data_IF_737151515177
#
_entry.id   IF_737151515177
#
_cell.length_a   1.000
_cell.length_b   1.000
_cell.length_c   1.000
_cell.angle_alpha   90.00
_cell.angle_beta   90.00
_cell.angle_gamma   90.00
#
_symmetry.space_group_name_H-M   'P 1'
#
loop_
_entity.id
_entity.type
_entity.pdbx_description
1 polymer ?
#
# COMPACT_ATOMS: atom_id res chain seq x y z
N UNK A 1 27.80 22.61 1.28
CA UNK A 1 28.21 21.82 -0.40
C UNK A 1 28.93 22.45 -1.08
N UNK A 2 30.20 22.26 -1.58
CA UNK A 2 30.88 22.91 -2.14
C UNK A 2 30.04 22.06 -3.57
N UNK A 3 30.14 23.26 -4.61
CA UNK A 3 29.59 22.59 -6.25
C UNK A 3 30.86 22.26 -6.74
N UNK A 4 31.56 20.88 -6.54
CA UNK A 4 32.29 20.83 -7.46
C UNK A 4 31.82 20.04 -8.97
N UNK A 5 32.23 20.62 -9.69
CA UNK A 5 31.59 20.14 -11.08
C UNK A 5 32.12 18.27 -11.60
N UNK A 6 32.80 17.48 -11.09
CA UNK A 6 33.19 16.61 -10.91
C UNK A 6 32.29 15.37 -10.08
N UNK A 7 31.26 15.89 -9.47
CA UNK A 7 31.13 15.56 -8.74
C UNK A 7 29.36 15.06 -8.37
N UNK A 8 28.65 14.77 -9.65
CA UNK A 8 27.57 14.61 -10.23
C UNK A 8 26.79 14.06 -9.21
N UNK A 9 25.49 13.67 -8.49
CA UNK A 9 24.82 12.35 -8.27
C UNK A 9 23.65 12.78 -8.61
N UNK A 10 22.81 11.30 -9.13
CA UNK A 10 21.58 11.16 -10.03
C UNK A 10 21.08 10.84 -9.55
N UNK A 11 19.42 11.45 -9.17
CA UNK A 11 18.48 11.00 -8.68
C UNK A 11 18.02 10.02 -9.45
N UNK A 12 17.57 9.07 -8.71
CA UNK A 12 16.79 7.81 -9.67
C UNK A 12 14.89 8.18 -10.27
N UNK A 13 14.84 8.07 -10.97
CA UNK A 13 13.21 8.00 -11.35
C UNK A 13 12.19 7.38 -11.56
N UNK A 14 12.98 6.05 -10.84
CA UNK A 14 11.94 4.71 -10.14
C UNK A 14 12.83 3.66 -9.35
N UNK A 15 12.25 3.04 -8.83
CA UNK A 15 12.68 1.86 -7.58
C UNK A 15 13.63 0.73 -8.57
N UNK A 16 12.92 0.20 -9.73
CA UNK A 16 13.01 -1.02 -11.18
C UNK A 16 14.18 -1.23 -11.18
N UNK A 17 15.28 -0.56 -11.09
CA UNK A 17 16.76 -0.56 -11.77
C UNK A 17 17.84 -1.25 -10.31
N UNK A 18 17.37 -0.74 -9.53
CA UNK A 18 18.04 -1.41 -8.40
C UNK A 18 17.76 -2.46 -7.90
N UNK A 19 16.37 -2.58 -8.38
CA UNK A 19 16.15 -4.50 -7.97
C UNK A 19 16.64 -5.42 -9.09
N UNK A 20 16.86 -4.61 -10.73
CA UNK A 20 17.48 -5.53 -11.64
C UNK A 20 18.87 -5.57 -11.28
N UNK A 21 19.51 -4.94 -10.93
CA UNK A 21 21.02 -4.70 -10.52
C UNK A 21 21.38 -5.62 -9.39
N UNK A 22 20.65 -5.80 -8.65
CA UNK A 22 20.61 -6.48 -7.24
C UNK A 22 20.20 -7.85 -7.35
N UNK A 23 19.70 -8.47 -8.47
CA UNK A 23 18.93 -9.68 -8.95
C UNK A 23 19.86 -10.59 -8.41
N UNK A 24 21.01 -10.56 -8.88
CA UNK A 24 22.38 -11.59 -8.63
C UNK A 24 22.58 -11.97 -7.51
N UNK A 25 22.46 -10.75 -6.64
CA UNK A 25 23.03 -10.94 -4.99
C UNK A 25 21.96 -11.90 -4.34
N UNK A 26 20.65 -11.28 -4.77
CA UNK A 26 19.07 -11.91 -4.00
C UNK A 26 19.88 -13.91 -4.18
N UNK A 27 19.63 -13.95 -5.53
CA UNK A 27 19.71 -15.59 -5.94
C UNK A 27 20.61 -16.44 -5.74
N UNK A 28 21.62 -15.67 -5.38
CA UNK A 28 23.21 -16.19 -4.43
C UNK A 28 22.91 -16.28 -3.36
N UNK A 29 22.20 -15.30 -2.79
CA UNK A 29 22.48 -15.35 -1.11
C UNK A 29 21.18 -16.27 -0.72
N UNK A 30 20.23 -16.20 -1.66
CA UNK A 30 18.72 -16.45 -0.95
C UNK A 30 18.14 -18.34 -1.82
N UNK A 31 18.95 -18.74 -2.41
CA UNK A 31 18.89 -19.99 -3.26
C UNK A 31 17.69 -20.13 -3.92
N UNK A 32 16.86 -18.55 -4.67
CA UNK A 32 15.52 -18.63 -4.81
C UNK A 32 15.98 -18.97 -6.42
N UNK A 33 14.40 -20.04 -6.43
CA UNK A 33 13.94 -20.53 -7.81
C UNK A 33 12.72 -19.83 -8.66
N UNK A 34 12.40 -19.69 -9.75
CA UNK A 34 11.35 -19.30 -10.39
C UNK A 34 10.19 -19.85 -10.16
N UNK A 35 8.94 -19.45 -10.18
CA UNK A 35 8.60 -17.85 -9.78
C UNK A 35 9.01 -17.24 -8.74
N UNK A 36 9.72 -16.24 -8.68
CA UNK A 36 10.18 -15.39 -7.31
C UNK A 36 9.59 -14.08 -7.75
N UNK A 37 9.91 -12.77 -6.76
CA UNK A 37 9.77 -11.51 -6.62
C UNK A 37 10.79 -10.61 -5.78
N UNK A 38 10.72 -9.79 -6.42
CA UNK A 38 11.61 -8.60 -5.36
C UNK A 38 11.09 -7.39 -5.35
N UNK A 39 10.74 -6.94 -3.99
CA UNK A 39 9.50 -5.74 -4.02
C UNK A 39 10.52 -4.73 -3.64
N UNK A 40 10.29 -3.09 -4.03
CA UNK A 40 10.89 -2.14 -2.66
C UNK A 40 10.20 -0.82 -2.85
N UNK A 41 10.01 -0.47 -1.85
CA UNK A 41 9.14 0.70 -1.34
C UNK A 41 9.98 2.03 -1.17
N UNK A 42 10.27 3.17 -1.86
CA UNK A 42 11.26 3.96 -1.73
C UNK A 42 10.97 5.55 -2.93
N UNK A 43 11.98 6.19 -2.39
CA UNK A 43 11.70 7.75 -3.52
C UNK A 43 11.92 7.25 -4.52
N UNK A 44 11.24 8.06 -5.49
CA UNK A 44 11.52 8.47 -6.59
C UNK A 44 11.46 9.65 -7.72
N UNK A 45 12.00 10.12 -7.92
CA UNK A 45 12.32 11.59 -8.13
C UNK A 45 12.34 11.98 -9.87
N UNK A 46 11.13 12.66 -10.16
CA UNK A 46 11.19 12.38 -11.74
C UNK A 46 10.57 14.50 -12.06
N UNK A 47 11.56 14.88 -13.06
CA UNK A 47 11.54 16.61 -13.79
C UNK A 47 10.01 16.88 -13.71
N UNK A 48 9.05 16.70 -13.01
CA UNK A 48 7.78 17.12 -13.50
C UNK A 48 7.35 18.57 -13.80
N UNK A 49 7.63 19.06 -14.97
CA UNK A 49 7.59 20.26 -15.53
C UNK A 49 6.41 21.48 -14.99
N UNK A 50 5.13 20.58 -14.57
CA UNK A 50 3.90 21.64 -13.90
C UNK A 50 3.55 20.42 -12.98
N UNK A 51 3.63 20.13 -11.46
CA UNK A 51 3.24 19.17 -10.29
C UNK A 51 1.82 19.79 -10.64
N UNK A 52 1.07 19.46 -10.02
CA UNK A 52 -0.60 19.37 -10.10
C UNK A 52 -1.41 18.47 -9.05
N UNK A 53 -2.80 18.96 -9.17
CA UNK A 53 -3.82 18.08 -7.97
C UNK A 53 -3.04 17.08 -7.20
N UNK A 54 -2.09 18.31 -5.96
CA UNK A 54 -1.97 17.86 -4.84
C UNK A 54 -0.72 16.73 -5.14
N UNK A 55 -0.96 15.51 -3.91
CA UNK A 55 0.39 14.30 -4.23
C UNK A 55 0.17 13.68 -5.08
N UNK A 56 -0.67 13.82 -6.52
CA UNK A 56 -1.10 13.02 -7.51
C UNK A 56 -0.08 13.16 -8.39
N UNK A 57 0.82 14.37 -8.68
CA UNK A 57 1.75 14.72 -9.86
C UNK A 57 2.77 15.49 -8.99
N UNK A 58 3.63 15.01 -8.54
CA UNK A 58 5.02 15.49 -7.62
C UNK A 58 6.36 15.35 -8.04
N UNK A 59 7.14 16.21 -8.00
CA UNK A 59 8.31 15.51 -8.40
C UNK A 59 9.50 14.50 -7.48
N UNK A 60 9.22 14.59 -6.05
CA UNK A 60 9.66 13.67 -5.18
C UNK A 60 8.29 12.51 -4.58
N UNK A 61 8.46 11.71 -4.87
CA UNK A 61 7.18 10.72 -4.57
C UNK A 61 7.84 9.60 -3.82
N UNK A 62 6.97 8.45 -2.65
CA UNK A 62 7.73 7.05 -2.22
C UNK A 62 6.67 6.00 -3.72
N UNK A 63 7.23 5.21 -4.57
CA UNK A 63 7.08 4.26 -5.55
C UNK A 63 7.20 3.02 -4.66
N UNK A 64 5.76 2.20 -4.90
CA UNK A 64 5.95 0.66 -4.86
C UNK A 64 6.38 -0.17 -5.57
N UNK A 65 7.18 -1.09 -6.11
CA UNK A 65 7.65 -1.86 -7.00
C UNK A 65 7.60 -3.24 -6.43
N UNK A 66 7.36 -4.35 -7.72
CA UNK A 66 7.64 -5.42 -7.93
C UNK A 66 8.20 -5.91 -8.91
N UNK A 67 9.51 -6.66 -8.97
CA UNK A 67 9.76 -7.29 -9.96
C UNK A 67 9.63 -8.01 -9.66
N UNK A 68 8.64 -9.39 -10.62
CA UNK A 68 8.57 -10.77 -10.38
C UNK A 68 9.07 -11.52 -11.58
N UNK A 69 9.71 -12.28 -11.28
CA UNK A 69 10.63 -13.00 -12.63
C UNK A 69 10.13 -14.41 -12.57
N UNK A 70 9.66 -14.52 -13.94
CA UNK A 70 9.22 -15.79 -14.58
C UNK A 70 10.14 -16.39 -15.67
N UNK A 71 9.29 -18.19 -15.99
CA UNK A 71 10.18 -18.79 -17.20
C UNK A 71 9.66 -17.76 -18.31
N UNK A 72 10.60 -17.61 -19.31
CA UNK A 72 9.95 -17.05 -20.80
C UNK A 72 9.05 -18.39 -20.92
N UNK A 73 8.16 -17.53 -21.68
CA UNK A 73 6.88 -18.20 -22.22
C UNK A 73 5.34 -18.68 -21.26
N UNK A 74 5.85 -18.51 -19.93
CA UNK A 74 4.55 -18.03 -18.61
C UNK A 74 4.57 -17.04 -18.37
N UNK A 75 4.76 -16.03 -19.29
CA UNK A 75 4.77 -14.34 -18.60
C UNK A 75 3.16 -13.82 -19.09
N UNK A 76 2.67 -14.33 -19.83
CA UNK A 76 1.31 -13.96 -20.10
C UNK A 76 0.09 -13.77 -19.03
N UNK A 77 0.42 -15.60 -18.24
CA UNK A 77 -0.32 -15.95 -17.55
C UNK A 77 -0.02 -15.50 -16.23
N UNK A 78 1.19 -15.09 -15.76
CA UNK A 78 1.68 -13.86 -14.62
C UNK A 78 1.47 -12.69 -14.84
N UNK A 79 1.22 -12.34 -16.12
CA UNK A 79 0.84 -10.97 -15.77
C UNK A 79 -1.24 -10.58 -16.14
N UNK A 80 -1.59 -11.94 -16.89
CA UNK A 80 -3.02 -11.89 -15.95
C UNK A 80 -3.45 -12.13 -14.58
N UNK A 81 -2.47 -12.75 -13.63
CA UNK A 81 -2.39 -13.34 -13.10
C UNK A 81 -1.91 -12.08 -11.89
N UNK A 82 -1.09 -10.89 -11.76
CA UNK A 82 -0.62 -10.10 -11.07
C UNK A 82 -2.40 -8.83 -11.36
N UNK A 83 -2.54 -8.91 -13.16
CA UNK A 83 -3.42 -7.52 -12.97
C UNK A 83 -4.87 -8.44 -12.28
N UNK A 84 -5.22 -9.60 -11.89
CA UNK A 84 -6.23 -10.01 -10.98
C UNK A 84 -5.72 -9.41 -9.30
N UNK A 85 -4.23 -9.86 -9.25
CA UNK A 85 -4.10 -9.64 -7.68
C UNK A 85 -4.19 -8.82 -7.39
N UNK A 86 -3.40 -7.73 -8.18
CA UNK A 86 -3.62 -6.26 -7.65
C UNK A 86 -5.37 -5.54 -8.00
N UNK A 87 -6.02 -5.80 -8.63
CA UNK A 87 -7.46 -5.67 -8.17
C UNK A 87 -7.90 -5.81 -7.35
N UNK A 88 -8.04 -7.28 -6.76
CA UNK A 88 -8.11 -7.47 -5.50
C UNK A 88 -8.03 -6.94 -4.27
N UNK A 89 -6.29 -6.52 -4.58
CA UNK A 89 -5.48 -6.02 -3.24
C UNK A 89 -6.28 -4.09 -3.25
N UNK A 90 -6.60 -3.73 -3.92
CA UNK A 90 -6.82 -2.66 -3.66
C UNK A 90 -8.37 -2.51 -3.43
N UNK A 91 -9.26 -3.40 -3.89
CA UNK A 91 -10.73 -3.74 -3.03
C UNK A 91 -10.51 -3.87 -1.04
N UNK A 92 -9.42 -4.58 -0.62
CA UNK A 92 -8.90 -5.20 0.17
C UNK A 92 -8.68 -3.67 0.84
N UNK A 93 -8.15 -2.53 0.08
CA UNK A 93 -7.31 -1.20 0.53
C UNK A 93 -8.77 -0.62 0.79
N UNK A 94 -9.81 -0.77 0.59
CA UNK A 94 -11.67 -0.10 0.48
C UNK A 94 -11.48 0.52 -0.71
N UNK A 95 -10.83 0.72 -2.05
CA UNK A 95 -11.16 1.26 -3.14
C UNK A 95 -12.02 0.45 -4.11
N UNK A 96 -13.46 0.82 -4.09
CA UNK A 96 -14.63 0.07 -4.75
C UNK A 96 -14.54 -0.45 -6.12
N UNK A 97 -14.59 -1.71 -6.79
CA UNK A 97 -14.25 -2.04 -8.29
C UNK A 97 -14.89 -1.40 -9.11
N UNK A 98 -15.82 -0.82 -8.43
CA UNK A 98 -16.91 0.47 -9.33
C UNK A 98 -16.04 2.08 -9.88
N UNK A 99 -15.01 2.16 -8.83
CA UNK A 99 -14.23 3.14 -8.95
C UNK A 99 -13.29 2.80 -9.95
N UNK A 100 -12.77 1.78 -10.05
CA UNK A 100 -11.59 0.96 -11.13
C UNK A 100 -11.78 1.04 -12.67
N UNK A 101 -11.22 0.98 -13.71
CA UNK A 101 -11.11 0.44 -14.36
C UNK A 101 -9.85 0.20 -15.51
N UNK A 102 -10.19 -0.68 -15.97
CA UNK A 102 -8.47 -1.67 -16.84
C UNK A 102 -8.29 -0.73 -18.66
N UNK A 103 -7.00 -0.06 -18.89
CA UNK A 103 -6.73 0.61 -19.66
C UNK A 103 -5.95 -0.63 -19.95
N UNK A 104 -5.95 -1.23 -21.28
CA UNK A 104 -4.93 -2.52 -21.97
C UNK A 104 -4.11 -1.09 -22.78
N UNK A 105 -2.55 -1.03 -22.60
CA UNK A 105 -2.30 0.04 -23.52
C UNK A 105 -2.09 -0.59 -24.66
N UNK A 106 -2.39 0.24 -26.24
CA UNK A 106 -2.36 -0.05 -27.35
C UNK A 106 -0.60 -0.55 -27.61
N UNK A 107 0.06 -1.22 -28.61
CA UNK A 107 0.98 -1.63 -29.06
C UNK A 107 1.76 -0.89 -29.64
N UNK A 108 1.25 0.68 -29.90
CA UNK A 108 2.04 1.80 -30.15
C UNK A 108 2.32 2.56 -29.11
N UNK A 109 1.51 2.55 -28.15
CA UNK A 109 1.93 2.63 -27.18
C UNK A 109 2.55 2.36 -25.86
N UNK A 110 3.21 1.32 -26.39
CA UNK A 110 3.85 0.51 -25.34
C UNK A 110 5.46 1.11 -24.96
N UNK A 111 5.67 1.04 -23.38
CA UNK A 111 7.37 1.57 -23.37
C UNK A 111 7.91 0.45 -24.24
N UNK A 112 9.25 0.92 -24.63
CA UNK A 112 10.28 -0.02 -25.36
C UNK A 112 10.62 -1.49 -24.41
N UNK A 113 10.42 -1.73 -23.28
CA UNK A 113 10.71 -2.52 -22.93
C UNK A 113 9.88 -3.52 -22.86
N UNK A 114 8.36 -3.18 -23.05
CA UNK A 114 7.30 -3.97 -22.38
C UNK A 114 6.71 -4.72 -23.64
N UNK A 115 5.78 -5.81 -23.82
CA UNK A 115 5.62 -6.65 -24.34
C UNK A 115 3.92 -6.69 -24.51
N UNK A 116 3.38 -6.10 -22.84
CA UNK A 116 1.97 -5.77 -22.37
C UNK A 116 2.06 -5.13 -21.42
N UNK A 117 1.11 -4.00 -20.92
CA UNK A 117 0.85 -3.44 -19.85
C UNK A 117 -0.54 -2.95 -19.60
N UNK A 118 -1.02 -3.44 -18.53
CA UNK A 118 -2.67 -3.04 -17.99
C UNK A 118 -2.29 -1.71 -17.29
N UNK A 119 -2.90 -0.74 -17.07
CA UNK A 119 -3.53 0.53 -16.13
C UNK A 119 -4.14 0.33 -15.24
N UNK A 120 -4.17 0.07 -14.06
CA UNK A 120 -5.25 0.04 -13.20
C UNK A 120 -6.08 1.28 -12.67
N UNK A 121 -6.97 2.17 -13.58
CA UNK A 121 -6.93 3.58 -13.50
C UNK A 121 -8.25 3.85 -12.22
N UNK A 122 -8.56 5.27 -12.00
CA UNK A 122 -8.65 5.07 -10.52
C UNK A 122 -9.65 6.68 -10.86
N UNK A 123 -11.12 6.90 -10.19
CA UNK A 123 -11.87 8.41 -10.82
C UNK A 123 -11.14 9.16 -9.55
N UNK A 124 -10.43 9.83 -9.58
CA UNK A 124 -10.62 10.45 -8.84
C UNK A 124 -10.87 11.98 -8.97
N UNK A 125 -11.09 12.92 -8.03
CA UNK A 125 -11.94 14.13 -8.47
C UNK A 125 -11.82 14.97 -9.57
N UNK A 126 -10.42 15.20 -10.02
CA UNK A 126 -10.04 15.51 -11.27
C UNK A 126 -9.73 15.12 -12.33
N UNK A 127 -10.59 13.50 -12.46
CA UNK A 127 -10.91 12.67 -13.65
C UNK A 127 -10.11 10.88 -13.62
N UNK A 128 -10.21 10.48 -14.71
CA UNK A 128 -10.22 9.00 -14.74
C UNK A 128 -8.36 9.54 -15.24
N UNK A 129 -7.70 8.91 -14.05
CA UNK A 129 -6.09 8.61 -13.86
C UNK A 129 -5.53 6.95 -13.32
N UNK A 130 -4.45 7.05 -13.84
CA UNK A 130 -3.53 5.81 -13.28
C UNK A 130 -3.40 5.80 -11.85
N UNK A 131 -3.72 4.71 -11.51
CA UNK A 131 -3.61 3.99 -10.17
C UNK A 131 -2.37 3.57 -9.98
N UNK A 132 -2.53 2.19 -10.98
CA UNK A 132 -0.91 1.13 -10.79
C UNK A 132 -0.70 0.86 -12.55
N UNK A 133 0.67 0.99 -12.58
CA UNK A 133 0.37 0.40 -13.90
C UNK A 133 1.47 -1.38 -13.74
N UNK A 134 0.65 -2.09 -14.84
CA UNK A 134 1.26 -3.76 -14.73
C UNK A 134 1.55 -4.03 -15.41
N UNK A 135 3.15 -4.18 -15.96
CA UNK A 135 3.50 -4.34 -16.91
C UNK A 135 4.23 -5.81 -17.44
N UNK A 136 4.08 -6.14 -18.60
CA UNK A 136 5.27 -7.72 -19.28
C UNK A 136 6.73 -6.92 -19.39
N UNK A 137 7.62 -6.71 -18.96
CA UNK A 137 8.78 -6.12 -19.15
C UNK A 137 10.11 -7.37 -20.30
N UNK A 138 9.07 -8.67 -19.92
CA UNK A 138 10.32 -9.75 -20.73
C UNK A 138 11.53 -10.00 -20.31
N UNK A 139 12.46 -9.98 -20.44
CA UNK A 139 13.96 -10.43 -20.38
C UNK A 139 14.82 -8.99 -20.97
N UNK A 140 14.20 -7.88 -21.12
CA UNK A 140 14.61 -6.61 -21.99
C UNK A 140 15.95 -6.10 -20.62
N UNK A 141 15.41 -5.56 -19.17
CA UNK A 141 16.04 -5.56 -18.29
C UNK A 141 17.26 -6.19 -17.75
N UNK A 142 16.79 -7.29 -17.28
CA UNK A 142 17.74 -8.58 -16.88
C UNK A 142 18.80 -8.70 -18.23
N UNK A 143 18.59 -8.83 -19.13
CA UNK A 143 19.74 -9.29 -21.06
C UNK A 143 20.31 -7.11 -20.77
N UNK A 144 20.08 -6.32 -20.55
CA UNK A 144 20.80 -5.31 -20.39
C UNK A 144 21.57 -4.67 -19.45
N UNK A 145 21.15 -5.41 -18.31
CA UNK A 145 22.40 -5.14 -17.58
C UNK A 145 23.31 -6.27 -17.10
N UNK A 146 23.04 -7.34 -18.44
CA UNK A 146 23.63 -8.76 -18.48
C UNK A 146 25.64 -8.59 -18.97
N UNK A 147 26.20 -9.42 -17.63
CA UNK A 147 27.09 -9.50 -19.17
C UNK A 147 27.47 -10.69 -19.56
N UNK A 148 28.14 -10.85 -20.77
CA UNK A 148 28.17 -11.83 -22.32
C UNK A 148 26.85 -12.04 -22.95
N UNK A 149 26.11 -11.02 -23.11
CA UNK A 149 25.07 -11.34 -23.64
C UNK A 149 24.94 -12.42 -24.79
N UNK A 150 25.74 -12.20 -25.35
CA UNK A 150 25.95 -13.34 -26.44
C UNK A 150 25.84 -14.53 -25.79
N UNK A 151 26.05 -15.12 -24.14
CA UNK A 151 26.09 -16.25 -24.33
C UNK A 151 25.12 -17.20 -23.59
N UNK A 152 23.69 -16.09 -23.71
CA UNK A 152 22.43 -15.76 -22.74
C UNK A 152 21.65 -16.19 -24.02
N UNK A 153 20.25 -16.50 -23.75
CA UNK A 153 19.20 -16.68 -25.18
C UNK A 153 18.43 -15.61 -24.04
N UNK A 154 18.53 -14.04 -24.92
CA UNK A 154 18.08 -13.07 -24.35
C UNK A 154 17.06 -13.04 -25.58
N UNK A 155 16.22 -12.54 -25.83
CA UNK A 155 14.72 -12.25 -26.66
C UNK A 155 14.48 -10.61 -26.87
N UNK A 156 15.03 -9.76 -26.22
CA UNK A 156 14.73 -8.54 -26.68
C UNK A 156 15.55 -7.68 -27.10
N UNK A 157 15.44 -6.94 -27.32
CA UNK A 157 16.54 -5.90 -28.48
C UNK A 157 17.36 -5.52 -27.31
N UNK A 158 18.45 -5.61 -26.54
CA UNK A 158 19.15 -4.52 -25.93
C UNK A 158 20.44 -4.39 -26.76
N UNK A 159 20.40 -3.23 -26.12
CA UNK A 159 22.23 -2.57 -26.38
C UNK A 159 23.28 -3.28 -25.87
N UNK A 160 24.38 -3.18 -26.52
CA UNK A 160 25.60 -4.24 -26.12
C UNK A 160 26.03 -3.01 -24.41
N UNK A 161 26.35 -4.38 -23.60
CA UNK A 161 26.94 -3.53 -22.24
C UNK A 161 28.16 -4.19 -21.71
N UNK A 162 29.24 -3.72 -21.75
CA UNK A 162 30.31 -4.28 -22.21
C UNK A 162 30.57 -3.53 -20.74
N UNK A 163 30.22 -2.84 -20.21
CA UNK A 163 30.71 -2.35 -18.32
C UNK A 163 29.87 -3.46 -17.25
N UNK A 164 29.33 -4.33 -17.69
CA UNK A 164 28.58 -5.34 -16.55
C UNK A 164 29.24 -5.67 -16.35
N UNK A 165 29.59 -6.59 -14.87
CA UNK A 165 30.46 -7.75 -14.48
C UNK A 165 29.42 -8.92 -13.84
N UNK A 166 28.34 -8.94 -13.91
CA UNK A 166 27.31 -9.66 -13.67
C UNK A 166 26.84 -10.26 -14.51
N UNK A 167 26.23 -11.30 -15.07
CA UNK A 167 24.92 -12.45 -15.27
C UNK A 167 24.04 -12.46 -14.66
N UNK A 168 22.90 -11.86 -15.10
CA UNK A 168 21.75 -12.23 -14.77
C UNK A 168 20.39 -12.91 -15.34
N UNK A 169 20.86 -13.77 -15.09
CA UNK A 169 20.15 -15.15 -15.42
C UNK A 169 20.15 -16.20 -14.68
N UNK A 170 19.07 -17.19 -14.35
CA UNK A 170 19.47 -18.18 -13.68
C UNK A 170 20.25 -19.56 -14.35
N UNK A 171 20.04 -20.87 -13.80
CA UNK A 171 20.38 -21.92 -14.58
C UNK A 171 19.55 -22.69 -13.98
N UNK A 172 18.93 -23.46 -15.19
CA UNK A 172 18.15 -24.97 -14.94
C UNK A 172 18.93 -25.90 -14.36
N UNK A 173 17.97 -26.40 -13.21
CA UNK A 173 19.08 -27.55 -12.31
C UNK A 173 19.27 -28.76 -13.47
N UNK A 174 17.81 -28.90 -14.74
CA UNK A 174 17.93 -29.84 -14.98
C UNK A 174 19.03 -29.91 -16.58
N UNK A 175 18.08 -29.10 -17.14
CA UNK A 175 19.02 -28.69 -18.57
C UNK A 175 20.42 -28.38 -18.25
N UNK A 176 20.70 -27.61 -17.13
CA UNK A 176 21.96 -26.97 -17.03
C UNK A 176 22.31 -25.40 -17.45
N UNK A 177 20.71 -25.42 -18.42
CA UNK A 177 20.65 -23.94 -19.61
C UNK A 177 20.77 -22.62 -18.58
N UNK A 178 21.35 -21.54 -19.04
CA UNK A 178 21.62 -20.22 -18.65
C UNK A 178 20.01 -19.78 -19.01
N UNK A 179 18.89 -19.00 -18.49
CA UNK A 179 17.71 -18.56 -18.59
C UNK A 179 17.95 -17.37 -17.79
N UNK A 180 17.96 -16.12 -19.02
CA UNK A 180 17.50 -15.01 -18.30
C UNK A 180 15.66 -14.52 -18.15
N UNK A 181 15.54 -14.56 -16.88
CA UNK A 181 14.13 -14.51 -16.31
C UNK A 181 13.39 -13.19 -17.26
N UNK A 182 11.81 -13.83 -17.86
CA UNK A 182 11.10 -12.66 -17.64
C UNK A 182 10.46 -11.90 -16.38
N UNK A 183 10.50 -11.00 -16.62
CA UNK A 183 9.60 -9.65 -15.59
C UNK A 183 8.68 -9.14 -15.61
N UNK A 184 7.34 -9.17 -14.79
CA UNK A 184 6.13 -8.47 -14.47
C UNK A 184 6.44 -7.79 -13.51
N UNK A 185 6.06 -6.40 -13.66
CA UNK A 185 6.39 -5.55 -12.96
C UNK A 185 4.74 -4.88 -12.66
N UNK A 186 4.02 -4.97 -11.14
CA UNK A 186 3.40 -3.91 -10.81
C UNK A 186 4.28 -2.84 -9.87
N UNK A 187 3.44 -1.71 -10.97
CA UNK A 187 4.08 -0.64 -9.92
C UNK A 187 3.17 0.96 -9.63
N UNK A 188 2.96 1.24 -8.62
CA UNK A 188 2.34 2.71 -8.13
C UNK A 188 2.83 3.36 -7.23
N UNK A 189 2.50 4.67 -7.39
CA UNK A 189 3.00 5.70 -6.27
C UNK A 189 2.12 5.36 -5.33
N UNK A 190 2.63 5.10 -3.86
CA UNK A 190 2.07 5.74 -2.92
C UNK A 190 1.31 6.51 -2.59
N UNK A 191 2.00 7.52 -2.17
CA UNK A 191 0.80 8.89 -2.53
C UNK A 191 -0.16 9.05 -2.79
N UNK A 192 -0.03 8.57 -4.42
CA UNK A 192 -1.14 8.06 -5.56
C UNK A 192 -2.36 7.21 -4.94
N UNK A 193 -1.71 6.00 -4.52
CA UNK A 193 -2.65 5.45 -3.71
C UNK A 193 -3.40 5.94 -2.28
N UNK A 194 -2.58 6.78 -1.15
CA UNK A 194 -2.93 7.64 0.00
C UNK A 194 -3.99 8.10 -0.50
N UNK A 195 -3.93 9.36 -1.66
CA UNK A 195 -5.50 9.91 -2.15
C UNK A 195 -6.18 9.34 -2.64
N UNK A 196 -6.20 8.05 -3.11
CA UNK A 196 -7.24 7.06 -3.84
C UNK A 196 -8.24 6.93 -2.60
N UNK A 197 -7.48 6.25 -1.53
CA UNK A 197 -7.90 5.26 -0.38
C UNK A 197 -8.40 6.55 0.49
N UNK A 198 -8.12 7.91 0.82
CA UNK A 198 -8.76 8.61 1.13
C UNK A 198 -9.92 9.24 0.46
N UNK A 199 -9.77 9.44 -1.02
CA UNK A 199 -11.08 9.90 -1.56
C UNK A 199 -12.45 9.01 -1.55
N UNK A 200 -12.41 7.74 -1.47
CA UNK A 200 -12.96 6.42 -1.36
C UNK A 200 -13.59 6.34 0.11
N UNK A 201 -12.65 6.52 0.96
CA UNK A 201 -12.96 6.98 2.30
C UNK A 201 -13.64 8.13 2.89
N UNK A 202 -13.78 9.22 2.06
CA UNK A 202 -14.47 10.29 2.58
C UNK A 202 -15.81 10.47 2.06
N UNK A 203 -16.85 10.23 3.32
CA UNK A 203 -18.09 10.48 2.94
C UNK A 203 -18.86 11.52 4.12
N UNK A 204 -19.83 12.39 3.47
CA UNK A 204 -20.63 13.27 4.13
C UNK A 204 -21.86 12.55 4.46
N UNK A 205 -22.42 12.04 5.27
CA UNK A 205 -24.10 11.61 5.59
C UNK A 205 -24.90 12.56 6.00
N UNK A 206 -26.15 12.46 5.82
CA UNK A 206 -26.89 12.91 6.50
C UNK A 206 -27.65 12.15 7.66
N UNK A 207 -27.89 12.95 8.68
CA UNK A 207 -28.83 12.14 9.67
C UNK A 207 -29.98 12.29 9.80
N UNK A 208 -30.91 11.44 10.75
CA UNK A 208 -32.39 11.98 10.79
C UNK A 208 -32.94 13.07 11.40
N UNK A 209 -31.96 13.58 11.97
CA UNK A 209 -32.32 14.98 12.34
C UNK A 209 -31.95 16.11 11.07
N UNK A 210 -31.96 16.05 10.11
CA UNK A 210 -31.23 16.75 8.98
C UNK A 210 -30.20 17.66 9.19
N UNK A 211 -29.10 16.91 10.04
CA UNK A 211 -27.63 17.46 10.60
C UNK A 211 -26.60 16.68 9.50
N UNK A 212 -25.99 17.04 9.38
CA UNK A 212 -24.72 16.09 8.44
C UNK A 212 -23.20 15.94 9.68
N UNK A 213 -22.94 14.52 9.26
CA UNK A 213 -21.72 14.00 9.28
C UNK A 213 -20.58 13.83 8.56
N UNK A 214 -19.63 14.62 8.80
CA UNK A 214 -18.50 13.87 7.82
C UNK A 214 -17.86 12.48 8.94
N UNK A 215 -17.53 11.57 7.67
CA UNK A 215 -16.74 10.46 8.04
C UNK A 215 -16.00 10.19 7.00
N UNK A 216 -14.29 9.75 7.80
CA UNK A 216 -13.43 9.07 6.99
C UNK A 216 -13.44 7.38 7.04
N UNK A 217 -14.13 6.97 6.12
CA UNK A 217 -14.34 5.44 6.00
C UNK A 217 -13.57 4.14 5.44
N UNK A 218 -12.48 4.57 6.29
CA UNK A 218 -11.47 3.76 6.14
C UNK A 218 -11.34 2.11 6.92
N UNK A 219 -11.11 1.45 5.96
CA UNK A 219 -10.69 0.24 6.64
C UNK A 219 -10.09 0.02 7.96
N UNK A 220 -10.75 -0.67 8.91
CA UNK A 220 -9.74 -0.49 10.03
C UNK A 220 -8.27 -0.73 9.96
N UNK A 221 -7.90 -1.98 9.42
CA UNK A 221 -6.19 -1.55 9.19
C UNK A 221 -5.84 -0.64 8.34
N UNK A 222 -6.38 0.36 8.02
CA UNK A 222 -6.05 1.80 7.59
C UNK A 222 -5.90 2.63 8.37
N UNK A 223 -6.60 2.49 9.03
CA UNK A 223 -6.89 3.42 10.36
C UNK A 223 -5.68 3.90 11.00
N UNK A 224 -5.65 4.96 10.74
CA UNK A 224 -4.28 5.35 11.97
C UNK A 224 -4.46 5.39 13.05
N UNK A 225 -5.66 5.61 14.01
CA UNK A 225 -5.98 5.56 15.10
C UNK A 225 -7.02 4.13 15.28
N UNK A 226 -6.57 3.03 15.77
CA UNK A 226 -7.39 1.71 15.88
C UNK A 226 -8.63 2.16 16.53
N UNK A 227 -8.28 2.70 17.96
CA UNK A 227 -9.94 2.45 18.64
C UNK A 227 -8.97 3.87 19.85
N UNK A 228 -10.44 4.55 20.57
CA UNK A 228 -10.44 5.58 20.96
C UNK A 228 -11.07 5.10 22.38
N UNK A 229 -10.23 5.41 23.47
CA UNK A 229 -11.08 4.86 24.90
C UNK A 229 -11.30 6.51 25.19
N UNK A 230 -12.86 6.86 25.76
CA UNK A 230 -13.13 8.13 26.44
C UNK A 230 -13.97 7.69 27.56
N UNK A 231 -13.37 8.25 28.38
CA UNK A 231 -14.65 8.84 29.80
C UNK A 231 -15.08 9.52 29.74
N UNK A 232 -16.19 8.71 30.05
CA UNK A 232 -17.72 10.05 30.00
C UNK A 232 -17.72 11.02 31.01
N UNK A 233 -17.09 10.94 31.80
CA UNK A 233 -16.26 12.34 32.83
C UNK A 233 -14.56 12.06 33.12
N UNK A 234 -14.41 13.52 31.82
CA UNK A 234 -13.01 13.46 32.09
C UNK A 234 -12.24 13.92 33.53
N UNK A 235 -13.05 13.96 34.41
CA UNK A 235 -12.95 14.73 35.69
C UNK A 235 -13.29 13.87 36.99
N UNK A 236 -13.69 12.43 36.36
CA UNK A 236 -13.67 10.97 37.49
C UNK A 236 -12.78 10.52 37.54
N UNK A 237 -12.23 10.42 38.65
CA UNK A 237 -10.85 9.36 38.82
C UNK A 237 -10.89 8.26 38.38
N UNK A 238 -11.78 7.84 39.25
CA UNK A 238 -12.11 6.03 38.70
C UNK A 238 -12.39 5.93 36.95
N UNK A 239 -13.16 6.59 36.38
CA UNK A 239 -13.43 6.18 35.01
C UNK A 239 -12.29 6.46 34.32
N UNK A 240 -11.22 7.47 34.20
CA UNK A 240 -9.88 8.14 33.63
C UNK A 240 -8.93 6.75 34.43
N UNK A 241 -8.80 6.12 35.15
CA UNK A 241 -8.15 5.44 35.75
C UNK A 241 -8.16 3.78 34.79
N UNK A 242 -9.48 3.56 34.88
CA UNK A 242 -10.32 2.46 33.88
C UNK A 242 -9.76 2.83 32.45
N UNK A 243 -10.01 3.37 32.02
CA UNK A 243 -9.81 3.87 30.47
C UNK A 243 -8.33 3.98 30.21
N UNK A 244 -7.64 5.01 31.14
CA UNK A 244 -6.22 4.84 30.85
C UNK A 244 -5.72 3.35 30.48
N UNK A 245 -6.03 2.11 31.63
CA UNK A 245 -5.95 0.69 32.19
C UNK A 245 -5.98 -0.03 30.38
N UNK A 246 -7.46 0.23 30.04
CA UNK A 246 -7.87 -0.14 28.26
C UNK A 246 -7.42 0.37 27.45
N UNK A 247 -6.93 1.30 27.81
CA UNK A 247 -5.77 2.06 26.38
C UNK A 247 -4.56 1.43 26.43
N UNK A 248 -3.74 0.95 27.87
CA UNK A 248 -2.72 0.31 28.53
C UNK A 248 -2.71 -1.03 27.15
N UNK A 249 -3.68 -1.48 27.52
CA UNK A 249 -3.81 -3.36 27.19
C UNK A 249 -3.80 -3.50 26.23
N UNK A 250 -4.59 -2.56 25.64
CA UNK A 250 -4.70 -2.84 23.71
C UNK A 250 -3.64 -2.30 22.79
N UNK A 251 -2.75 -0.93 23.80
CA UNK A 251 -1.84 -0.46 23.21
C UNK A 251 -0.58 -1.80 22.89
N UNK A 252 -0.80 -2.93 23.79
CA UNK A 252 0.40 -3.85 24.20
C UNK A 252 -0.01 -4.61 23.31
N UNK A 253 -0.99 -4.53 22.22
CA UNK A 253 -1.25 -5.81 21.49
C UNK A 253 -0.79 -5.59 20.38
N UNK A 254 -0.05 -4.42 19.87
CA UNK A 254 0.81 -4.13 18.99
C UNK A 254 -0.40 -4.29 17.25
N UNK A 255 -1.51 -3.64 17.48
CA UNK A 255 -2.01 -3.96 16.13
C UNK A 255 -2.03 -2.40 15.90
N UNK A 256 -1.69 -1.40 16.42
CA UNK A 256 -1.49 0.03 16.01
C UNK A 256 -2.09 0.84 16.99
N UNK A 257 -2.06 2.12 16.43
CA UNK A 257 -2.28 3.30 17.76
C UNK A 257 -3.71 3.16 18.73
N UNK A 258 -3.53 3.11 19.77
CA UNK A 258 -4.64 3.39 20.44
C UNK A 258 -4.80 5.02 21.44
N UNK A 259 -5.81 5.73 21.28
CA UNK A 259 -5.78 7.19 21.98
C UNK A 259 -6.72 7.10 23.21
N UNK A 260 -6.42 7.49 24.46
CA UNK A 260 -7.01 8.19 25.64
C UNK A 260 -7.52 9.54 25.22
N UNK A 261 -8.69 9.57 25.09
CA UNK A 261 -9.42 11.14 24.46
C UNK A 261 -10.56 11.07 25.91
N UNK A 262 -9.62 12.48 26.41
CA UNK A 262 -10.27 13.15 27.89
C UNK A 262 -10.55 14.73 27.43
N UNK A 263 -10.87 15.05 26.50
CA UNK A 263 -11.05 16.67 26.05
C UNK A 263 -12.34 16.92 25.99
N UNK A 264 -13.44 16.42 26.10
CA UNK A 264 -14.17 16.86 25.20
C UNK A 264 -15.41 16.37 25.64
N UNK A 265 -16.67 16.42 25.45
CA UNK A 265 -18.08 16.07 25.25
C UNK A 265 -18.16 14.77 24.74
N UNK A 266 -18.63 13.72 25.27
CA UNK A 266 -18.64 12.48 24.45
C UNK A 266 -19.37 12.29 23.26
N UNK A 267 -20.16 13.34 22.69
CA UNK A 267 -20.30 13.85 21.17
C UNK A 267 -19.61 13.86 20.37
N UNK A 268 -18.72 15.36 20.87
CA UNK A 268 -18.10 15.74 19.97
C UNK A 268 -16.55 14.74 19.70
N UNK A 269 -16.26 13.69 21.03
CA UNK A 269 -15.42 12.91 20.75
C UNK A 269 -15.79 11.74 19.68
N UNK A 270 -16.54 11.30 19.50
CA UNK A 270 -17.53 10.82 18.47
C UNK A 270 -17.07 11.27 17.29
N UNK A 271 -17.80 12.44 17.07
CA UNK A 271 -17.50 13.26 15.63
C UNK A 271 -15.99 13.39 15.38
N UNK A 272 -15.53 13.91 16.07
CA UNK A 272 -14.27 13.98 15.77
C UNK A 272 -13.36 12.76 15.23
N UNK A 273 -13.47 11.42 16.13
CA UNK A 273 -12.98 10.13 15.71
C UNK A 273 -13.52 9.55 14.14
N UNK A 274 -14.80 10.23 14.05
CA UNK A 274 -15.70 9.89 12.51
C UNK A 274 -14.82 10.62 11.51
N UNK A 275 -14.56 11.36 11.60
CA UNK A 275 -13.66 12.42 10.80
C UNK A 275 -11.98 12.29 10.34
N UNK A 276 -11.47 11.60 11.50
CA UNK A 276 -10.54 10.98 11.44
C UNK A 276 -10.45 9.25 11.09
N UNK A 277 -11.17 8.88 11.20
CA UNK A 277 -11.50 7.36 10.46
C UNK A 277 -10.93 6.47 11.73
N UNK A 278 -11.22 6.91 12.66
CA UNK A 278 -10.91 5.76 14.00
C UNK A 278 -12.19 4.73 13.83
N UNK A 279 -12.46 3.30 13.66
CA UNK A 279 -13.14 2.57 13.71
C UNK A 279 -13.84 2.17 14.94
N UNK A 280 -13.38 2.63 15.67
CA UNK A 280 -14.30 2.07 17.22
C UNK A 280 -13.24 3.23 18.15
N UNK A 281 -14.73 3.53 19.19
CA UNK A 281 -15.00 4.34 19.85
C UNK A 281 -14.83 3.51 21.15
N UNK A 282 -14.35 3.33 22.69
CA UNK A 282 -14.72 2.64 23.95
C UNK A 282 -15.08 3.87 24.94
N UNK A 283 -16.54 3.59 25.19
CA UNK A 283 -16.66 4.63 26.43
C UNK A 283 -16.98 3.70 27.78
N UNK A 284 -16.16 4.60 28.95
CA UNK A 284 -15.95 4.11 29.73
C UNK A 284 -16.96 4.53 30.65
N UNK A 285 -17.90 4.50 31.31
CA UNK A 285 -19.27 5.47 32.28
C UNK A 285 -19.38 4.57 33.31
N UNK A 286 -20.26 5.26 34.19
CA UNK A 286 -20.22 4.96 35.75
C UNK A 286 -20.95 3.51 35.77
N UNK A 287 -21.42 2.59 35.23
CA UNK A 287 -21.59 0.96 34.97
C UNK A 287 -20.85 0.73 34.94
N UNK A 288 -19.57 0.98 34.05
CA UNK A 288 -18.30 0.26 33.81
C UNK A 288 -17.47 0.54 35.43
N UNK A 289 -17.75 0.99 36.28
CA UNK A 289 -17.14 0.67 37.62
C UNK A 289 -17.72 -0.08 38.61
N UNK A 290 -19.06 -0.71 38.17
CA UNK A 290 -19.78 -1.51 38.66
C UNK A 290 -19.98 -3.12 38.15
N UNK A 291 -20.18 -3.44 36.94
CA UNK A 291 -19.69 -4.28 36.13
C UNK A 291 -18.43 -4.70 35.22
N UNK A 292 -17.87 -3.76 35.49
CA UNK A 292 -16.54 -4.53 34.29
C UNK A 292 -16.62 -4.29 32.65
N UNK A 293 -17.97 -3.78 32.11
CA UNK A 293 -17.84 -3.71 30.66
C UNK A 293 -17.67 -1.95 30.62
N UNK A 294 -17.88 -1.58 29.18
CA UNK A 294 -18.04 -0.42 28.35
C UNK A 294 -18.58 -0.48 27.44
N UNK A 295 -18.93 0.58 26.70
CA UNK A 295 -19.83 0.73 25.29
C UNK A 295 -19.21 0.84 24.31
N UNK A 296 -18.96 0.01 23.26
CA UNK A 296 -18.25 0.08 22.07
C UNK A 296 -19.17 0.84 20.86
N UNK A 297 -18.28 1.84 20.43
CA UNK A 297 -19.84 2.39 19.52
C UNK A 297 -18.37 2.21 17.59
N UNK A 298 -19.62 1.40 17.07
CA UNK A 298 -18.94 1.35 15.61
C UNK A 298 -19.05 2.42 15.09
N UNK A 299 -18.10 2.96 14.01
CA UNK A 299 -17.92 4.41 13.15
C UNK A 299 -19.00 4.49 12.52
N UNK A 300 -18.77 2.97 11.39
CA UNK A 300 -19.52 3.21 10.06
C UNK A 300 -21.21 3.01 10.45
N UNK A 301 -21.34 2.40 11.58
CA UNK A 301 -23.02 2.25 11.94
C UNK A 301 -24.01 3.18 13.19
N UNK A 302 -22.53 3.44 13.54
CA UNK A 302 -22.98 4.24 15.11
C UNK A 302 -23.96 3.31 16.08
N UNK A 303 -23.88 1.97 15.58
CA UNK A 303 -24.22 1.27 16.83
C UNK A 303 -23.55 1.15 18.20
N UNK A 304 -24.13 0.98 18.88
CA UNK A 304 -23.78 1.34 20.40
C UNK A 304 -23.75 -0.11 21.23
N UNK A 305 -22.80 -1.24 22.00
CA UNK A 305 -22.84 -2.39 22.14
C UNK A 305 -21.95 -2.50 23.50
N UNK A 306 -22.84 -3.10 24.44
CA UNK A 306 -22.00 -3.63 25.84
C UNK A 306 -21.02 -4.39 25.98
N UNK A 307 -20.10 -4.53 26.07
CA UNK A 307 -19.17 -5.58 25.83
C UNK A 307 -18.24 -5.57 26.83
N UNK A 308 -18.25 -6.75 27.67
CA UNK A 308 -16.77 -7.07 28.79
C UNK A 308 -15.04 -6.38 28.24
N UNK A 309 -14.90 -5.71 29.59
CA UNK A 309 -13.51 -5.24 29.32
C UNK A 309 -12.53 -5.96 29.03
N UNK A 310 -12.56 -8.00 29.73
CA UNK A 310 -11.75 -8.70 29.04
C UNK A 310 -11.65 -9.05 27.64
N UNK A 311 -12.79 -9.01 26.84
CA UNK A 311 -13.13 -9.23 25.60
C UNK A 311 -12.52 -7.95 24.49
N UNK A 312 -11.96 -7.00 24.88
CA UNK A 312 -12.01 -5.87 23.85
C UNK A 312 -10.72 -6.25 23.59
N UNK A 313 -10.03 -6.69 23.64
CA UNK A 313 -8.72 -7.47 22.80
C UNK A 313 -9.13 -8.52 21.68
N UNK A 314 -9.23 -8.97 22.25
CA UNK A 314 -10.07 -9.94 21.05
C UNK A 314 -10.81 -9.27 19.75
N UNK A 315 -11.76 -8.58 20.61
CA UNK A 315 -12.53 -7.70 19.17
C UNK A 315 -11.74 -6.90 18.53
N UNK A 316 -11.33 -6.04 18.94
CA UNK A 316 -10.17 -5.35 18.82
C UNK A 316 -8.89 -6.05 17.09
N UNK A 317 -8.42 -7.32 17.75
CA UNK A 317 -8.15 -8.16 17.06
C UNK A 317 -9.16 -8.49 15.43
N UNK A 318 -10.17 -9.14 15.93
CA UNK A 318 -11.04 -9.63 15.20
C UNK A 318 -11.28 -8.34 14.06
N UNK A 319 -11.68 -6.92 14.46
CA UNK A 319 -11.61 -5.96 13.49
C UNK A 319 -10.22 -5.50 12.48
N UNK A 320 -9.08 -5.97 13.05
CA UNK A 320 -7.96 -5.25 12.38
C UNK A 320 -7.49 -6.30 11.21
N UNK A 321 -7.83 -7.74 11.74
CA UNK A 321 -6.81 -8.84 10.97
C UNK A 321 -7.51 -9.65 10.44
N UNK A 322 -9.11 -9.09 10.05
CA UNK A 322 -9.84 -9.84 9.12
C UNK A 322 -9.70 -8.20 7.83
#
# INVERSE_FOLDING_TARGET
PVEDSDSFAYLRPETAQHIFTNFKNVVDSTSKQLPFGIAQIGKAFRNEITPRNFVFRVREFEQMELEFFVKPGTDEQWHKTWVDSRLKWWDEQGISTDSLELYHVPSDELAHYSKATVDIMYKFPHGLEELEGIANRTDFDLGSHSKNQSDLDIRSKVMENNESNARLAVQDQESKKWTVPYVIEPSAGVDRGVLAVLNEAYKVEELEDGKTRTVLALKPHLSPIKAAVIPLKKNHPGLVEIASQIKKDLQKLGLGRVLLENTGNIGKSYRRHDEIGTPLCITVDFNSLDDGSVTLRDRDSMEQNRVEITKLGKFLEDLIIK
#
